data_IF_658197491125
#
_entry.id   IF_658197491125
#
_cell.length_a   1.000
_cell.length_b   1.000
_cell.length_c   1.000
_cell.angle_alpha   90.00
_cell.angle_beta   90.00
_cell.angle_gamma   90.00
#
_symmetry.space_group_name_H-M   'P 1'
#
loop_
_entity.id
_entity.type
_entity.pdbx_description
1 polymer ?
#
# COMPACT_ATOMS: atom_id res chain seq x y z
N UNK A 1 52.31 16.37 -20.13
CA UNK A 1 52.73 15.43 -21.19
C UNK A 1 51.20 14.90 -20.66
N UNK A 2 50.04 15.42 -20.93
CA UNK A 2 49.32 15.42 -22.33
C UNK A 2 48.22 14.38 -21.48
N UNK A 3 47.28 15.15 -22.19
CA UNK A 3 45.83 15.12 -23.37
C UNK A 3 44.62 15.15 -22.94
N UNK A 4 43.71 16.17 -22.28
CA UNK A 4 42.74 16.04 -23.23
C UNK A 4 41.85 14.88 -23.85
N UNK A 5 40.18 15.30 -23.89
CA UNK A 5 39.32 14.27 -24.41
C UNK A 5 38.17 15.38 -23.72
N UNK A 6 38.23 15.73 -24.19
CA UNK A 6 36.21 17.08 -24.32
C UNK A 6 35.64 15.89 -25.68
N UNK A 7 34.45 15.84 -24.90
CA UNK A 7 33.08 15.21 -26.02
C UNK A 7 32.46 15.51 -25.96
N UNK A 8 31.97 16.90 -26.56
CA UNK A 8 30.56 17.46 -26.34
C UNK A 8 29.51 16.62 -28.15
N UNK A 9 28.29 16.50 -27.52
CA UNK A 9 27.72 15.75 -28.72
C UNK A 9 26.12 16.74 -28.38
N UNK A 10 26.53 17.94 -29.46
CA UNK A 10 25.03 17.45 -30.34
C UNK A 10 23.55 18.22 -30.11
N UNK A 11 22.81 19.47 -29.96
CA UNK A 11 21.74 19.70 -29.97
C UNK A 11 21.17 19.48 -31.71
N UNK A 12 19.91 18.76 -31.35
CA UNK A 12 19.34 18.93 -32.53
C UNK A 12 18.08 19.54 -32.79
N UNK A 13 17.75 20.91 -32.59
CA UNK A 13 16.44 21.14 -33.24
C UNK A 13 16.26 21.13 -34.61
N UNK A 14 14.86 20.88 -34.84
CA UNK A 14 13.96 19.99 -36.37
C UNK A 14 13.05 21.10 -35.93
N UNK A 15 12.72 22.56 -36.24
CA UNK A 15 11.84 23.65 -36.59
C UNK A 15 11.58 23.33 -38.19
N UNK A 16 10.30 23.83 -38.26
CA UNK A 16 9.66 24.36 -39.50
C UNK A 16 8.83 23.38 -40.24
N UNK A 17 7.62 23.88 -40.45
CA UNK A 17 7.05 24.78 -41.16
C UNK A 17 6.08 24.52 -42.38
N UNK A 18 5.15 24.71 -42.30
CA UNK A 18 4.40 25.55 -43.39
C UNK A 18 2.86 25.74 -43.62
N UNK A 19 2.42 26.88 -43.68
CA UNK A 19 0.94 27.22 -43.83
C UNK A 19 1.00 27.05 -45.33
N UNK A 20 -0.53 25.94 -46.21
CA UNK A 20 -0.96 26.56 -46.78
C UNK A 20 -2.72 26.29 -46.66
N UNK A 21 -2.98 27.95 -47.43
CA UNK A 21 -4.27 28.90 -47.09
C UNK A 21 -5.20 27.89 -48.19
N UNK A 22 -6.12 27.34 -48.52
CA UNK A 22 -6.83 27.24 -49.49
C UNK A 22 -8.66 28.02 -49.51
N UNK A 23 -8.85 28.59 -49.91
CA UNK A 23 -10.59 28.77 -49.84
C UNK A 23 -10.83 28.58 -50.98
N UNK A 24 -12.37 27.82 -50.94
CA UNK A 24 -12.93 27.63 -51.97
C UNK A 24 -14.29 28.03 -51.13
N UNK A 25 -14.69 28.73 -52.34
CA UNK A 25 -15.82 29.40 -52.38
C UNK A 25 -17.66 28.62 -52.34
N UNK A 26 -18.52 29.21 -51.20
CA UNK A 26 -19.59 28.39 -51.20
C UNK A 26 -20.72 28.69 -52.19
N UNK A 27 -21.27 27.73 -52.93
CA UNK A 27 -22.33 27.88 -53.94
C UNK A 27 -23.73 27.65 -52.85
N UNK A 28 -24.32 27.84 -52.68
CA UNK A 28 -25.79 28.33 -51.62
C UNK A 28 -26.92 27.87 -52.78
N UNK A 29 -27.50 26.74 -52.70
CA UNK A 29 -28.43 26.26 -52.79
C UNK A 29 -29.73 25.98 -51.97
N UNK A 30 -30.66 26.67 -52.21
CA UNK A 30 -31.83 26.39 -51.24
C UNK A 30 -32.60 24.79 -51.10
N UNK A 31 -32.30 24.21 -50.56
CA UNK A 31 -33.65 22.57 -50.89
C UNK A 31 -34.47 22.73 -50.08
N UNK A 32 -35.70 22.40 -50.69
CA UNK A 32 -36.54 22.38 -50.19
C UNK A 32 -37.23 21.45 -49.19
N UNK A 33 -37.64 21.78 -48.16
CA UNK A 33 -38.16 20.89 -46.75
C UNK A 33 -39.29 19.92 -47.65
N UNK A 34 -38.58 18.79 -47.29
CA UNK A 34 -39.48 17.69 -47.57
C UNK A 34 -39.44 16.93 -46.03
N UNK A 35 -40.92 17.35 -45.37
CA UNK A 35 -41.11 16.67 -44.32
C UNK A 35 -41.29 14.97 -44.40
N UNK A 36 -40.74 14.87 -43.89
CA UNK A 36 -40.16 13.11 -43.21
C UNK A 36 -40.28 12.88 -42.21
N UNK A 37 -41.40 11.83 -42.01
CA UNK A 37 -42.42 11.71 -40.92
C UNK A 37 -41.44 10.81 -40.20
N UNK A 38 -41.03 11.10 -38.91
CA UNK A 38 -40.21 10.33 -37.91
C UNK A 38 -40.46 9.01 -38.04
N UNK A 39 -40.40 7.84 -38.13
CA UNK A 39 -40.69 6.54 -37.89
C UNK A 39 -39.96 6.53 -36.51
N UNK A 40 -40.79 6.08 -35.41
CA UNK A 40 -40.47 6.26 -33.88
C UNK A 40 -39.43 4.90 -33.19
N UNK A 41 -38.62 5.29 -32.23
CA UNK A 41 -37.64 4.72 -32.21
C UNK A 41 -37.97 3.15 -31.40
N UNK A 42 -37.35 2.27 -32.31
CA UNK A 42 -37.19 1.26 -31.51
C UNK A 42 -37.22 0.86 -30.06
N UNK A 43 -37.84 0.19 -29.13
CA UNK A 43 -37.52 0.21 -27.83
C UNK A 43 -36.24 0.02 -27.08
N UNK A 44 -35.69 0.93 -26.49
CA UNK A 44 -34.22 0.58 -25.78
C UNK A 44 -34.46 -0.91 -25.14
N UNK A 45 -33.87 -1.81 -25.72
CA UNK A 45 -33.37 -3.15 -25.24
C UNK A 45 -32.78 -2.60 -23.77
N UNK A 46 -33.57 -2.94 -22.51
CA UNK A 46 -32.80 -2.45 -21.32
C UNK A 46 -31.52 -3.16 -21.18
N UNK A 47 -30.89 -2.39 -20.09
CA UNK A 47 -29.70 -2.45 -20.05
C UNK A 47 -29.02 -3.97 -19.32
N UNK A 48 -28.76 -4.57 -19.61
CA UNK A 48 -29.17 -6.12 -19.21
C UNK A 48 -27.93 -5.50 -17.91
N UNK A 49 -27.93 -6.07 -16.22
CA UNK A 49 -26.96 -5.79 -15.44
C UNK A 49 -25.68 -6.09 -15.77
N UNK A 50 -24.68 -5.63 -16.01
CA UNK A 50 -23.33 -6.24 -16.09
C UNK A 50 -22.98 -7.17 -15.70
N UNK A 51 -22.99 -8.77 -16.02
CA UNK A 51 -22.74 -9.48 -15.24
C UNK A 51 -20.93 -9.53 -15.17
N UNK A 52 -20.75 -8.85 -13.91
CA UNK A 52 -19.37 -8.95 -13.42
C UNK A 52 -18.62 -10.03 -13.62
N UNK A 53 -17.69 -10.21 -13.96
CA UNK A 53 -17.30 -11.38 -14.47
C UNK A 53 -16.96 -12.40 -13.08
N UNK A 54 -18.10 -13.21 -12.98
CA UNK A 54 -17.78 -14.29 -12.24
C UNK A 54 -16.68 -15.33 -12.29
N UNK A 55 -15.68 -14.63 -11.06
CA UNK A 55 -14.85 -15.08 -10.81
C UNK A 55 -14.86 -16.82 -10.59
N UNK A 56 -14.20 -17.54 -11.54
CA UNK A 56 -14.57 -19.15 -11.95
C UNK A 56 -14.69 -19.73 -10.39
N UNK A 57 -16.02 -20.10 -10.19
CA UNK A 57 -16.72 -20.65 -9.40
C UNK A 57 -16.33 -22.20 -9.06
N UNK A 58 -15.29 -22.34 -9.93
CA UNK A 58 -14.60 -24.16 -9.89
C UNK A 58 -13.58 -24.08 -9.14
N UNK A 59 -12.60 -23.06 -8.61
CA UNK A 59 -11.58 -23.70 -7.61
C UNK A 59 -11.89 -23.20 -6.21
N UNK A 60 -13.30 -23.02 -5.88
CA UNK A 60 -13.96 -22.76 -4.34
C UNK A 60 -14.45 -23.89 -3.68
N UNK A 61 -13.58 -24.11 -2.42
CA UNK A 61 -13.66 -25.06 -1.74
C UNK A 61 -14.32 -24.91 -0.03
N UNK A 62 -14.66 -25.54 0.77
CA UNK A 62 -15.20 -25.79 2.01
C UNK A 62 -14.19 -26.63 2.56
N UNK A 63 -13.68 -25.33 3.75
CA UNK A 63 -12.88 -25.72 4.77
C UNK A 63 -13.50 -26.71 5.60
N UNK A 64 -13.38 -27.61 6.69
CA UNK A 64 -13.57 -28.04 7.74
C UNK A 64 -12.70 -28.86 8.67
N UNK A 65 -11.94 -28.58 9.64
CA UNK A 65 -11.45 -29.03 10.12
C UNK A 65 -11.53 -28.30 11.51
N UNK A 66 -11.47 -29.81 12.61
CA UNK A 66 -12.09 -30.06 14.22
C UNK A 66 -10.71 -30.58 14.60
N UNK A 67 -10.04 -29.75 15.12
CA UNK A 67 -9.22 -30.05 16.49
C UNK A 67 -8.28 -31.08 15.63
N UNK A 68 -7.95 -30.46 14.27
CA UNK A 68 -6.81 -31.28 13.12
C UNK A 68 -5.31 -30.89 13.52
N UNK A 69 -4.01 -30.92 13.32
CA UNK A 69 -3.12 -30.80 13.24
C UNK A 69 -2.45 -30.38 12.53
N UNK A 70 -1.63 -29.43 12.84
CA UNK A 70 -1.13 -27.98 12.59
C UNK A 70 -0.77 -28.52 11.48
N UNK A 71 0.33 -29.71 11.04
CA UNK A 71 1.03 -30.44 10.08
C UNK A 71 -0.24 -30.84 8.86
N UNK A 72 -0.69 -31.71 9.49
CA UNK A 72 -2.12 -31.89 8.36
C UNK A 72 -2.88 -30.97 7.77
N UNK A 73 -3.47 -29.86 8.24
CA UNK A 73 -3.91 -28.41 7.79
C UNK A 73 -3.07 -28.02 6.88
N UNK A 74 -2.13 -27.33 7.72
CA UNK A 74 -0.84 -26.78 6.23
C UNK A 74 -0.77 -27.10 5.00
N UNK A 75 -0.20 -28.90 4.98
CA UNK A 75 -0.17 -29.59 3.99
C UNK A 75 -2.06 -29.70 2.95
N UNK A 76 -2.57 -29.84 3.68
CA UNK A 76 -4.22 -30.15 2.91
C UNK A 76 -4.20 -28.32 1.99
N UNK A 77 -3.81 -27.44 2.65
CA UNK A 77 -4.03 -26.05 2.53
C UNK A 77 -2.80 -25.71 1.26
N UNK A 78 -1.83 -26.25 1.50
CA UNK A 78 -0.58 -26.21 0.67
C UNK A 78 -1.27 -26.85 -1.06
N UNK A 79 -1.60 -27.95 -0.82
CA UNK A 79 -2.06 -28.91 -1.96
C UNK A 79 -3.41 -27.70 -2.81
N UNK A 80 -4.26 -27.05 -1.75
CA UNK A 80 -5.27 -26.53 -2.68
C UNK A 80 -4.56 -25.30 -3.18
N UNK A 81 -3.85 -24.40 -2.23
CA UNK A 81 -3.51 -23.09 -2.76
C UNK A 81 -2.04 -23.02 -4.02
N UNK A 82 -1.48 -24.46 -3.84
CA UNK A 82 -1.00 -24.52 -4.74
C UNK A 82 0.83 -23.95 -4.64
N UNK A 83 1.22 -24.08 -3.09
CA UNK A 83 2.26 -23.49 -2.75
C UNK A 83 2.94 -24.65 -1.76
N UNK A 84 4.06 -24.18 -1.61
CA UNK A 84 4.94 -24.84 -0.77
C UNK A 84 5.08 -24.63 0.27
N UNK A 85 4.81 -25.68 1.44
CA UNK A 85 4.71 -25.28 2.87
C UNK A 85 5.92 -26.15 3.30
N UNK A 86 7.08 -25.64 3.98
CA UNK A 86 8.08 -26.07 5.13
C UNK A 86 7.67 -25.67 6.73
N UNK A 87 7.16 -26.53 7.70
CA UNK A 87 7.27 -26.45 8.71
C UNK A 87 8.50 -26.72 9.72
N UNK A 88 7.95 -25.80 10.75
CA UNK A 88 9.41 -25.90 11.36
C UNK A 88 9.02 -27.21 12.75
N UNK A 89 10.27 -27.98 13.10
CA UNK A 89 9.73 -29.09 13.86
C UNK A 89 9.25 -28.59 15.49
N UNK A 90 9.05 -27.11 15.56
CA UNK A 90 8.48 -26.80 16.81
C UNK A 90 7.36 -26.19 16.85
N UNK A 91 6.59 -26.44 15.73
CA UNK A 91 5.50 -25.89 15.36
C UNK A 91 4.39 -27.58 15.50
N UNK A 92 3.81 -27.18 16.65
CA UNK A 92 3.39 -28.32 17.49
C UNK A 92 1.88 -27.69 17.78
N UNK A 93 0.77 -28.74 17.87
CA UNK A 93 -0.64 -28.36 18.16
C UNK A 93 -1.63 -28.96 17.46
N UNK A 94 -2.95 -28.35 17.74
CA UNK A 94 -4.38 -28.68 16.90
C UNK A 94 -4.77 -27.10 16.71
N UNK A 95 -5.80 -26.91 15.50
CA UNK A 95 -6.06 -25.77 14.79
C UNK A 95 -8.07 -26.50 14.31
N UNK A 96 -8.97 -25.60 14.71
CA UNK A 96 -9.86 -25.17 14.44
C UNK A 96 -10.45 -24.52 13.31
N UNK A 97 -10.56 -24.95 11.86
CA UNK A 97 -10.52 -24.02 10.94
C UNK A 97 -12.50 -24.70 9.88
N UNK A 98 -13.68 -23.73 10.28
CA UNK A 98 -14.24 -24.06 9.70
C UNK A 98 -15.05 -23.10 8.83
N UNK A 99 -15.44 -23.08 8.04
CA UNK A 99 -15.81 -22.53 6.75
C UNK A 99 -17.40 -22.45 6.46
N UNK A 100 -18.26 -21.72 6.42
CA UNK A 100 -19.72 -22.03 6.21
C UNK A 100 -20.08 -21.76 4.73
N UNK A 101 -19.23 -21.17 3.90
CA UNK A 101 -19.13 -20.95 2.19
C UNK A 101 -18.23 -21.53 2.00
N UNK A 102 -18.20 -21.93 0.19
CA UNK A 102 -17.06 -22.27 -0.25
C UNK A 102 -15.84 -20.64 -0.02
N UNK A 103 -14.49 -21.06 -0.45
CA UNK A 103 -13.27 -20.00 -0.10
C UNK A 103 -12.46 -20.13 -1.33
N UNK A 104 -12.45 -18.98 -2.10
CA UNK A 104 -10.89 -19.06 -2.88
C UNK A 104 -9.43 -19.27 -2.48
N UNK A 105 -8.64 -19.89 -2.91
CA UNK A 105 -7.27 -20.16 -2.73
C UNK A 105 -6.42 -18.98 -1.93
N UNK A 106 -6.98 -18.41 -2.37
CA UNK A 106 -6.19 -17.05 -1.77
C UNK A 106 -7.41 -16.37 -0.38
N UNK A 107 -8.54 -17.05 0.22
CA UNK A 107 -9.07 -16.51 1.49
C UNK A 107 -8.92 -17.79 2.03
N UNK A 108 -8.40 -19.06 1.27
CA UNK A 108 -8.21 -20.10 2.52
C UNK A 108 -6.72 -19.87 2.89
N UNK A 109 -6.09 -19.26 2.11
CA UNK A 109 -4.57 -19.10 2.72
C UNK A 109 -4.24 -18.10 4.20
N UNK A 110 -5.14 -17.08 3.90
CA UNK A 110 -5.92 -15.58 4.61
C UNK A 110 -6.35 -16.34 5.83
N UNK A 111 -7.10 -17.20 5.88
CA UNK A 111 -7.73 -18.11 7.03
C UNK A 111 -6.63 -18.92 7.48
N UNK A 112 -5.97 -19.68 7.05
CA UNK A 112 -4.62 -20.40 7.56
C UNK A 112 -3.70 -19.18 8.36
N UNK A 113 -3.22 -18.40 7.92
CA UNK A 113 -2.58 -17.01 8.23
C UNK A 113 -2.78 -16.33 9.37
N UNK A 114 -4.56 -16.55 9.52
CA UNK A 114 -5.41 -16.10 11.17
C UNK A 114 -4.66 -16.99 11.73
N UNK A 115 -4.97 -18.19 11.46
CA UNK A 115 -5.56 -19.52 12.49
C UNK A 115 -4.24 -20.23 13.30
N UNK A 116 -2.88 -19.82 12.08
CA UNK A 116 -2.17 -20.11 12.40
C UNK A 116 -1.40 -18.85 13.91
N UNK A 117 -1.33 -17.55 13.72
CA UNK A 117 -1.63 -16.62 14.51
C UNK A 117 -1.46 -16.92 15.90
N UNK A 118 -3.15 -17.16 15.83
CA UNK A 118 -4.10 -17.93 16.96
C UNK A 118 -2.96 -18.43 18.09
N UNK A 119 -2.28 -19.31 17.24
CA UNK A 119 -1.69 -20.56 18.59
C UNK A 119 -0.34 -20.15 17.79
N UNK A 120 0.10 -18.63 17.61
CA UNK A 120 1.51 -18.09 18.25
C UNK A 120 2.48 -18.47 17.20
N UNK A 121 2.21 -18.61 15.71
CA UNK A 121 2.66 -18.97 14.31
C UNK A 121 2.50 -18.16 13.70
N UNK A 122 3.08 -18.12 12.75
CA UNK A 122 3.42 -17.28 11.71
C UNK A 122 4.03 -17.86 10.36
N UNK A 123 3.90 -17.47 8.78
CA UNK A 123 4.05 -18.10 7.78
C UNK A 123 5.17 -16.66 7.02
N UNK A 124 6.59 -17.53 7.62
CA UNK A 124 7.51 -16.32 6.55
C UNK A 124 8.18 -16.59 5.02
N UNK A 125 7.83 -15.96 3.91
CA UNK A 125 7.60 -16.15 2.42
C UNK A 125 9.59 -15.79 2.54
N UNK A 126 9.86 -17.11 1.92
CA UNK A 126 11.74 -16.91 1.52
C UNK A 126 11.21 -17.63 -0.58
N UNK A 127 11.33 -16.56 -1.12
CA UNK A 127 11.26 -16.87 -2.47
C UNK A 127 10.11 -17.60 -2.68
N UNK A 128 10.34 -18.70 -3.23
CA UNK A 128 9.07 -19.73 -3.26
C UNK A 128 8.87 -20.89 -2.53
N UNK A 129 9.24 -20.41 -1.28
CA UNK A 129 8.57 -21.23 -0.26
C UNK A 129 8.04 -20.46 0.88
N UNK A 130 7.23 -21.18 1.37
CA UNK A 130 6.24 -20.30 2.69
C UNK A 130 6.87 -21.49 4.33
N UNK A 131 7.70 -21.08 4.52
CA UNK A 131 8.03 -21.32 5.95
C UNK A 131 7.18 -21.47 7.15
N UNK A 132 6.55 -22.24 7.83
CA UNK A 132 5.66 -21.85 9.02
C UNK A 132 6.73 -21.80 10.39
N UNK A 133 7.02 -21.02 11.09
CA UNK A 133 7.64 -21.13 12.40
C UNK A 133 7.09 -20.42 13.31
N UNK A 134 7.47 -20.54 14.63
CA UNK A 134 7.09 -19.73 15.85
C UNK A 134 7.15 -18.19 15.42
N UNK A 135 5.88 -17.41 16.27
CA UNK A 135 5.92 -15.24 15.91
C UNK A 135 7.41 -15.33 16.20
N UNK A 136 7.56 -15.02 17.67
CA UNK A 136 9.29 -14.58 17.92
C UNK A 136 10.37 -14.79 17.26
N UNK A 137 10.06 -16.02 16.35
CA UNK A 137 11.71 -16.40 15.52
C UNK A 137 11.73 -15.61 14.33
N UNK A 138 10.11 -14.97 13.31
CA UNK A 138 9.98 -15.24 12.14
C UNK A 138 10.55 -14.08 12.11
N UNK A 139 10.60 -12.63 12.88
CA UNK A 139 11.06 -11.29 12.63
C UNK A 139 12.58 -11.91 12.14
N UNK A 140 13.48 -12.87 12.51
CA UNK A 140 15.16 -12.90 12.26
C UNK A 140 15.34 -14.08 10.97
N UNK A 141 14.31 -14.69 10.50
CA UNK A 141 14.05 -15.36 9.21
C UNK A 141 14.35 -14.68 7.83
N UNK A 142 14.03 -13.50 7.88
CA UNK A 142 13.97 -12.84 6.89
C UNK A 142 12.45 -12.68 6.02
N UNK A 143 11.82 -11.51 6.10
CA UNK A 143 10.57 -11.40 5.77
C UNK A 143 10.56 -10.39 4.53
N UNK A 144 9.38 -9.81 3.72
CA UNK A 144 9.39 -9.10 3.05
C UNK A 144 9.65 -7.34 3.67
N UNK A 145 10.74 -6.50 2.73
CA UNK A 145 11.03 -5.13 3.41
C UNK A 145 10.23 -4.55 2.22
N UNK A 146 9.64 -3.54 2.89
CA UNK A 146 8.82 -2.62 1.94
C UNK A 146 9.85 -1.42 2.27
N UNK A 147 9.99 -0.28 1.13
CA UNK A 147 10.47 0.86 1.31
C UNK A 147 9.48 1.79 1.84
N UNK A 148 10.06 2.84 1.64
CA UNK A 148 9.32 4.26 2.64
C UNK A 148 8.35 4.86 1.81
N UNK A 149 8.14 4.27 0.00
CA UNK A 149 6.73 4.33 -0.96
C UNK A 149 6.06 3.86 -1.26
N UNK A 150 6.83 2.35 -0.61
CA UNK A 150 6.06 1.36 -0.69
C UNK A 150 4.70 0.87 -0.08
N UNK A 151 3.57 0.43 -0.59
CA UNK A 151 2.37 -0.08 0.30
C UNK A 151 2.73 -1.13 0.83
N UNK A 152 2.37 -1.74 2.20
CA UNK A 152 2.40 -2.94 3.03
C UNK A 152 1.08 -3.57 2.16
N UNK A 153 1.72 -4.70 1.95
CA UNK A 153 0.79 -6.39 1.40
C UNK A 153 -0.51 -6.30 2.47
N UNK A 154 -1.46 -7.19 1.60
CA UNK A 154 -2.53 -7.34 2.47
C UNK A 154 -2.61 -8.96 3.10
N UNK A 155 -3.32 -8.55 4.56
CA UNK A 155 -2.85 -9.73 5.38
C UNK A 155 -2.24 -9.81 6.19
N UNK A 156 -2.35 -11.19 6.82
CA UNK A 156 -1.42 -11.19 8.67
C UNK A 156 0.01 -11.91 8.13
N UNK A 157 0.57 -11.24 7.33
CA UNK A 157 1.87 -11.90 6.90
C UNK A 157 2.27 -10.91 7.71
N UNK A 158 3.58 -11.38 8.33
CA UNK A 158 4.72 -10.40 8.83
C UNK A 158 5.92 -9.59 7.60
N UNK A 159 6.30 -8.19 7.98
CA UNK A 159 6.56 -7.67 6.84
C UNK A 159 7.37 -6.68 8.02
N UNK A 160 8.38 -6.53 7.28
CA UNK A 160 9.10 -5.02 7.98
C UNK A 160 9.15 -3.82 6.92
N UNK A 161 8.66 -2.39 7.38
CA UNK A 161 8.38 -1.37 6.60
C UNK A 161 9.22 -0.28 7.48
N UNK A 162 9.61 0.46 6.68
CA UNK A 162 10.23 1.43 6.67
C UNK A 162 9.41 2.86 6.31
N UNK A 163 9.25 3.87 7.20
CA UNK A 163 8.65 5.19 7.32
C UNK A 163 10.09 6.50 7.47
N UNK A 164 9.60 7.22 6.49
CA UNK A 164 10.33 8.60 6.42
C UNK A 164 9.41 9.26 7.13
N UNK A 165 9.54 9.80 8.20
CA UNK A 165 9.11 10.94 8.64
C UNK A 165 9.57 12.51 8.08
N UNK A 166 8.95 13.53 8.01
CA UNK A 166 9.23 15.01 7.32
C UNK A 166 8.86 15.69 8.56
N UNK A 167 8.04 15.88 9.16
CA UNK A 167 7.59 16.70 10.58
C UNK A 167 8.13 16.49 11.72
N UNK A 168 7.60 15.45 12.13
CA UNK A 168 7.94 15.01 13.26
C UNK A 168 9.22 14.05 13.92
N UNK A 169 9.86 13.86 14.79
CA UNK A 169 11.04 12.97 15.55
C UNK A 169 10.50 11.50 15.36
N UNK A 170 11.54 10.81 14.44
CA UNK A 170 11.12 9.44 14.46
C UNK A 170 11.58 8.57 16.03
N UNK A 171 12.48 9.25 17.21
CA UNK A 171 12.35 8.88 18.60
C UNK A 171 11.48 9.14 19.45
N UNK A 172 10.65 10.22 18.50
CA UNK A 172 9.18 10.97 19.93
C UNK A 172 8.33 9.88 19.38
N UNK A 173 8.28 9.34 18.24
CA UNK A 173 7.50 8.56 17.62
C UNK A 173 7.12 7.37 17.85
N UNK A 174 8.43 6.61 18.58
CA UNK A 174 8.52 5.24 19.09
C UNK A 174 7.76 5.05 20.02
N UNK A 175 8.05 5.78 21.42
CA UNK A 175 7.04 5.32 22.33
C UNK A 175 5.35 5.21 22.15
N UNK A 176 4.65 6.81 21.64
CA UNK A 176 4.00 6.43 21.13
C UNK A 176 2.96 5.19 20.20
N UNK A 177 4.08 4.66 19.41
CA UNK A 177 3.77 3.76 18.24
C UNK A 177 3.56 2.39 19.23
N UNK A 178 4.66 2.67 20.22
CA UNK A 178 5.13 1.00 20.63
C UNK A 178 3.67 0.30 21.02
N UNK A 179 2.81 0.91 21.58
CA UNK A 179 1.76 0.08 22.34
C UNK A 179 0.88 -0.14 21.34
N UNK A 180 0.84 -0.26 20.40
CA UNK A 180 -0.04 -0.29 18.62
C UNK A 180 0.64 -1.66 17.93
N UNK A 181 2.00 -2.12 18.53
CA UNK A 181 2.77 -2.62 17.51
C UNK A 181 2.61 -4.29 18.54
N UNK A 182 2.73 -4.90 17.94
CA UNK A 182 2.73 -6.97 18.82
C UNK A 182 3.70 -6.87 19.65
N UNK A 183 3.35 -7.78 20.60
CA UNK A 183 4.25 -7.61 21.51
C UNK A 183 5.75 -8.64 21.27
N UNK A 184 5.70 -9.67 20.14
CA UNK A 184 7.04 -9.88 19.47
C UNK A 184 7.51 -9.25 18.31
N UNK A 185 7.07 -7.74 17.81
CA UNK A 185 7.23 -7.30 16.75
C UNK A 185 7.90 -5.60 17.57
N UNK A 186 8.61 -5.50 16.27
CA UNK A 186 9.54 -4.45 16.64
C UNK A 186 9.56 -3.10 16.03
N UNK A 187 9.79 -2.20 16.53
CA UNK A 187 10.12 -0.29 16.14
C UNK A 187 11.18 -0.03 16.72
N UNK A 188 11.96 0.38 15.63
CA UNK A 188 13.28 1.41 15.67
C UNK A 188 13.63 2.69 14.80
N UNK A 189 13.83 3.45 15.87
CA UNK A 189 14.51 4.81 15.38
C UNK A 189 15.58 4.95 14.64
N UNK A 190 15.58 5.43 13.47
CA UNK A 190 17.00 6.23 12.97
C UNK A 190 17.18 7.88 12.79
N UNK A 191 17.60 8.34 14.22
CA UNK A 191 17.31 9.69 13.99
C UNK A 191 18.22 10.51 12.94
N UNK A 192 19.52 9.95 12.20
CA UNK A 192 20.11 10.61 11.25
C UNK A 192 19.14 11.16 10.11
N UNK A 193 18.04 10.28 9.25
CA UNK A 193 17.53 10.37 8.35
C UNK A 193 16.14 10.21 8.92
N UNK A 194 16.00 10.51 10.03
CA UNK A 194 14.39 10.89 10.32
C UNK A 194 13.56 9.60 10.40
N UNK A 195 13.67 8.12 10.25
CA UNK A 195 12.96 6.71 9.21
C UNK A 195 12.74 5.92 10.53
N UNK A 196 11.77 5.59 10.84
CA UNK A 196 10.50 4.50 11.19
C UNK A 196 11.40 3.19 10.83
N UNK A 197 11.46 2.44 11.35
CA UNK A 197 11.98 0.92 11.29
C UNK A 197 11.23 0.00 11.59
N UNK A 198 9.49 -0.57 11.46
CA UNK A 198 8.74 -1.27 11.77
C UNK A 198 8.25 -2.60 10.73
N UNK A 199 8.40 -3.43 12.47
CA UNK A 199 8.17 -4.67 11.72
C UNK A 199 6.84 -5.68 12.49
N UNK A 200 5.93 -5.55 11.70
CA UNK A 200 4.77 -5.84 12.47
C UNK A 200 3.66 -6.61 11.31
N UNK A 201 2.51 -7.43 11.45
CA UNK A 201 1.48 -7.78 10.46
C UNK A 201 1.43 -6.46 9.03
N UNK A 202 1.35 -7.36 8.31
CA UNK A 202 0.71 -6.13 6.79
C UNK A 202 -0.35 -5.09 7.39
N UNK A 203 -1.42 -5.55 7.87
CA UNK A 203 -2.58 -5.51 7.99
C UNK A 203 -2.47 -3.89 9.16
N UNK A 204 -1.67 -4.59 10.50
CA UNK A 204 -1.16 -3.57 11.28
C UNK A 204 -0.52 -2.53 10.90
N UNK A 205 0.23 -2.57 9.94
CA UNK A 205 1.64 -1.56 9.62
C UNK A 205 0.72 -0.54 8.59
N UNK A 206 -0.22 -1.01 7.93
CA UNK A 206 -1.38 0.26 7.10
C UNK A 206 -1.92 0.74 7.96
N UNK A 207 -2.34 0.33 9.16
CA UNK A 207 -3.11 0.92 10.26
C UNK A 207 -2.24 2.12 10.96
N UNK A 208 -1.08 1.86 11.07
CA UNK A 208 0.34 2.38 11.78
C UNK A 208 0.29 3.74 10.92
N UNK A 209 0.76 3.26 9.53
CA UNK A 209 0.62 4.43 8.65
C UNK A 209 -0.53 5.31 8.34
N UNK A 210 -1.57 5.39 8.50
CA UNK A 210 -2.48 6.14 8.87
C UNK A 210 -2.42 7.47 9.47
N UNK A 211 -1.92 6.34 10.69
CA UNK A 211 -1.70 6.86 11.93
C UNK A 211 -0.50 8.23 12.06
N UNK A 212 0.30 7.23 11.32
CA UNK A 212 1.48 8.44 11.23
C UNK A 212 1.70 9.48 10.00
N UNK A 213 0.82 9.18 9.03
CA UNK A 213 0.60 10.75 8.09
C UNK A 213 -0.47 11.33 9.28
N UNK A 214 -1.42 10.72 9.64
CA UNK A 214 -2.32 11.93 10.48
C UNK A 214 -1.57 13.14 11.49
N UNK A 215 -0.41 12.32 12.07
CA UNK A 215 0.35 13.33 13.38
C UNK A 215 1.87 13.50 12.62
N UNK A 216 2.18 13.04 11.22
CA UNK A 216 3.47 13.90 10.54
C UNK A 216 2.99 14.95 10.01
N UNK A 217 2.34 15.92 10.19
CA UNK A 217 1.75 17.23 9.51
C UNK A 217 2.53 18.23 9.84
N UNK A 218 2.83 19.29 9.09
CA UNK A 218 3.44 20.54 8.92
C UNK A 218 2.75 20.99 10.50
N UNK A 219 3.46 21.30 11.41
CA UNK A 219 2.88 22.30 12.49
C UNK A 219 2.35 23.81 11.99
N UNK A 220 0.73 23.73 11.40
CA UNK A 220 0.47 25.18 11.63
C UNK A 220 1.17 25.41 12.89
N UNK A 221 1.81 26.06 13.11
CA UNK A 221 2.67 27.47 14.30
C UNK A 221 2.18 28.55 13.23
N UNK A 222 1.14 29.04 13.83
CA UNK A 222 0.10 30.24 13.54
C UNK A 222 1.29 31.25 13.75
N UNK A 223 2.19 31.74 12.66
CA UNK A 223 3.11 32.60 12.95
C UNK A 223 2.92 33.89 12.47
N UNK A 224 2.14 34.48 13.29
CA UNK A 224 2.20 35.69 12.79
C UNK A 224 2.83 37.07 12.86
N UNK A 225 2.98 37.07 11.55
CA UNK A 225 4.20 38.38 11.36
C UNK A 225 3.67 39.69 11.68
N UNK A 226 4.08 40.23 12.23
CA UNK A 226 3.75 41.49 12.51
C UNK A 226 4.60 42.68 12.08
N UNK A 227 4.38 43.47 11.31
CA UNK A 227 5.39 44.21 10.77
C UNK A 227 5.65 45.22 11.74
N UNK A 228 6.82 46.06 12.18
CA UNK A 228 7.27 46.75 13.06
C UNK A 228 7.56 48.22 12.20
N UNK A 229 6.63 48.79 12.45
CA UNK A 229 6.64 49.99 11.25
C UNK A 229 7.38 51.37 12.49
N UNK A 230 7.64 51.17 13.54
CA UNK A 230 8.28 52.00 14.49
C UNK A 230 8.54 51.76 15.65
N UNK A 231 10.41 51.15 15.03
CA UNK A 231 10.85 50.97 16.25
C UNK A 231 12.09 49.46 15.86
N UNK A 232 12.58 48.99 16.69
CA UNK A 232 13.73 48.28 16.26
C UNK A 232 12.96 46.47 16.47
N UNK A 233 12.63 45.91 15.88
CA UNK A 233 11.86 44.51 16.70
C UNK A 233 12.49 43.53 17.11
N UNK A 234 13.75 44.62 17.81
CA UNK A 234 14.67 43.44 19.15
C UNK A 234 14.57 43.86 20.04
N UNK A 235 14.47 45.04 19.71
CA UNK A 235 13.68 46.21 21.35
C UNK A 235 12.34 45.57 21.57
N UNK A 236 11.61 45.46 20.58
CA UNK A 236 10.22 44.96 20.93
C UNK A 236 10.56 43.66 21.28
N UNK A 237 10.96 42.66 21.02
CA UNK A 237 10.97 40.85 21.22
C UNK A 237 12.00 40.72 22.52
N UNK A 238 12.45 41.66 23.35
CA UNK A 238 12.84 42.15 24.54
C UNK A 238 12.01 42.00 25.23
N UNK A 239 11.09 43.44 25.40
CA UNK A 239 9.73 43.75 26.23
C UNK A 239 8.83 42.16 26.13
N UNK A 240 8.45 41.88 24.88
CA UNK A 240 7.34 40.52 24.93
C UNK A 240 7.94 39.76 25.48
N UNK A 241 9.19 39.15 25.44
CA UNK A 241 9.76 37.83 26.36
C UNK A 241 10.21 38.14 28.37
N UNK A 242 9.56 39.34 28.03
CA UNK A 242 9.52 39.88 29.44
C UNK A 242 8.40 39.55 30.17
N UNK A 243 7.26 39.56 29.38
CA UNK A 243 5.91 39.93 29.61
C UNK A 243 5.09 39.01 29.33
N UNK A 244 5.72 37.51 28.58
CA UNK A 244 5.15 35.98 28.10
C UNK A 244 5.76 35.17 29.53
#
# INVERSE_FOLDING_TARGET
MGTSGRRSVLFRSIALACATLVATTSIITPAVAQTSRAKPPPPRAGSAPAQQPAASREDAVLLNFVNADIDAVVRAIGQYTGRNFVIDPRVKGTLSLSTERPVTRQQAYDQLLTALRLQGFTIVQTGNVARVVPEADAKLQGGTVVGPRGAAPSGDQLVTQVFRLQYESATAMVPILRPLIAPNNTISAYPQNNTLVITDYADNLRRIQRIIESIDTAATSDVEIIPVKNGLALEIATVVNRVL
#
